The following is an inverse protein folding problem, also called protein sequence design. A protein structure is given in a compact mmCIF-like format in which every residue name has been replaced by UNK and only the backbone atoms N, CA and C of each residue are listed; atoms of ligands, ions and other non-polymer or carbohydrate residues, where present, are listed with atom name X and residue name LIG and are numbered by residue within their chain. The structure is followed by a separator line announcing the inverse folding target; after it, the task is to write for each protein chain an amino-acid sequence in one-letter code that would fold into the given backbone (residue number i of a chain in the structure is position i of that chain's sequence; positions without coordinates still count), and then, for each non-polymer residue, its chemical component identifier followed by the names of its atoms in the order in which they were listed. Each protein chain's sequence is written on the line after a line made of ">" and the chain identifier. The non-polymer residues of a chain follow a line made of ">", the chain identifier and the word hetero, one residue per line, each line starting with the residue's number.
data_IF_442367239088
#
_entry.id   IF_442367239088
#
_cell.length_a   1.000
_cell.length_b   1.000
_cell.length_c   1.000
_cell.angle_alpha   90.00
_cell.angle_beta   90.00
_cell.angle_gamma   90.00
#
_symmetry.space_group_name_H-M   'P 1'
#
loop_
_entity.id
_entity.type
_entity.pdbx_description
1 polymer ?
#
# COMPACT_ATOMS: atom_id res chain seq x y z
N UNK A 1 14.82 9.67 -9.79
CA UNK A 1 14.73 7.98 -9.91
C UNK A 1 13.89 7.40 -11.15
N UNK A 2 12.41 7.87 -10.99
CA UNK A 2 11.28 7.58 -11.90
C UNK A 2 11.60 7.32 -13.52
N UNK A 3 13.03 8.35 -13.81
CA UNK A 3 13.17 8.63 -15.51
C UNK A 3 13.67 7.21 -15.58
N UNK A 4 14.77 6.65 -14.79
CA UNK A 4 15.49 5.55 -15.07
C UNK A 4 14.44 4.48 -15.43
N UNK A 5 13.78 4.27 -14.00
CA UNK A 5 13.00 2.98 -14.25
C UNK A 5 11.88 2.89 -15.60
N UNK A 6 11.25 4.19 -15.96
CA UNK A 6 10.13 4.01 -17.00
C UNK A 6 11.31 4.03 -18.13
N UNK A 7 12.00 4.17 -18.33
CA UNK A 7 13.20 4.38 -19.48
C UNK A 7 13.76 3.23 -19.85
N UNK A 8 13.61 2.06 -18.93
CA UNK A 8 14.17 1.10 -18.97
C UNK A 8 13.41 -0.32 -18.73
N UNK A 9 11.96 -0.05 -18.21
CA UNK A 9 11.23 -1.06 -17.58
C UNK A 9 9.89 -1.15 -18.07
N UNK A 10 9.41 0.55 -19.26
CA UNK A 10 8.35 0.84 -19.60
C UNK A 10 7.25 1.30 -18.55
N UNK A 11 7.58 0.91 -17.00
CA UNK A 11 6.74 1.11 -15.80
C UNK A 11 7.65 1.88 -14.68
N UNK A 12 6.93 2.39 -13.92
CA UNK A 12 7.12 3.69 -12.90
C UNK A 12 7.40 2.55 -12.31
N UNK A 13 8.47 1.44 -11.49
CA UNK A 13 8.42 0.83 -10.48
C UNK A 13 8.90 1.38 -9.83
N UNK A 14 9.23 3.15 -9.28
CA UNK A 14 9.23 3.52 -7.93
C UNK A 14 8.10 3.73 -7.52
N UNK A 15 7.04 3.48 -7.75
CA UNK A 15 5.69 3.24 -7.08
C UNK A 15 5.75 1.93 -5.43
N UNK A 16 6.42 0.94 -6.38
CA UNK A 16 6.39 -0.74 -5.96
C UNK A 16 7.21 -0.27 -3.99
N UNK A 17 8.11 0.58 -4.30
CA UNK A 17 8.54 0.77 -2.50
C UNK A 17 7.90 1.60 -1.83
N UNK A 18 7.07 2.43 -2.37
CA UNK A 18 6.18 3.37 -1.74
C UNK A 18 5.11 2.82 -1.20
N UNK A 19 4.52 2.06 -1.97
CA UNK A 19 3.41 1.30 -1.71
C UNK A 19 3.90 0.03 -0.19
N UNK A 20 5.08 -0.56 -0.69
CA UNK A 20 5.29 -1.17 0.67
C UNK A 20 5.71 -0.73 1.89
N UNK A 21 6.93 0.70 1.35
CA UNK A 21 7.05 1.57 2.85
C UNK A 21 5.71 1.71 3.65
N UNK A 22 4.37 2.13 2.46
CA UNK A 22 3.02 2.92 3.22
C UNK A 22 2.32 1.67 4.07
N UNK A 23 2.46 0.24 3.51
CA UNK A 23 1.62 -0.71 4.40
C UNK A 23 2.52 -1.06 5.41
N UNK A 24 4.08 -0.95 5.08
CA UNK A 24 4.77 -1.30 6.52
C UNK A 24 4.78 -0.67 7.38
N UNK A 25 4.24 1.21 7.60
CA UNK A 25 4.43 1.76 8.32
C UNK A 25 2.84 1.62 8.76
N UNK A 26 2.32 1.32 8.49
CA UNK A 26 0.30 1.05 8.73
C UNK A 26 0.56 -0.07 9.67
N UNK A 27 1.28 -1.23 8.91
CA UNK A 27 0.86 -2.61 9.68
C UNK A 27 1.95 -2.31 11.36
N UNK A 28 2.65 -1.47 10.88
CA UNK A 28 3.43 -1.21 12.68
C UNK A 28 2.68 -0.08 13.30
N UNK A 29 1.15 0.49 12.88
CA UNK A 29 0.66 1.40 13.71
C UNK A 29 1.51 2.76 13.76
N UNK A 30 1.44 3.26 12.47
CA UNK A 30 2.57 4.30 12.64
C UNK A 30 0.93 5.63 12.24
N UNK A 31 0.92 6.18 12.77
CA UNK A 31 -0.31 7.82 12.69
C UNK A 31 0.03 7.61 11.03
N UNK A 32 -1.38 7.83 10.63
CA UNK A 32 -1.86 8.37 9.27
C UNK A 32 -0.84 10.03 9.09
N UNK A 33 -0.66 10.65 10.23
CA UNK A 33 -0.14 12.56 9.35
C UNK A 33 1.82 11.16 9.41
N UNK A 34 1.81 10.51 10.27
CA UNK A 34 3.22 9.99 9.77
C UNK A 34 3.43 9.51 8.34
N UNK A 35 2.86 8.37 8.13
CA UNK A 35 2.36 7.80 6.72
C UNK A 35 2.32 9.17 5.41
N UNK A 36 1.60 10.09 5.88
CA UNK A 36 1.50 11.20 4.73
C UNK A 36 2.44 11.92 4.57
N UNK A 37 3.38 12.13 5.46
CA UNK A 37 4.90 12.79 5.75
C UNK A 37 5.98 11.88 4.84
N UNK A 38 5.96 10.33 4.87
CA UNK A 38 6.85 9.90 4.69
C UNK A 38 6.41 9.55 3.45
N UNK A 39 5.38 9.45 3.04
CA UNK A 39 4.76 9.91 1.16
C UNK A 39 5.16 11.08 0.55
N UNK A 40 4.91 12.35 1.15
CA UNK A 40 5.15 13.76 0.94
C UNK A 40 3.84 13.78 -0.03
N UNK A 41 2.51 13.27 0.73
CA UNK A 41 1.12 13.57 0.42
C UNK A 41 0.68 15.12 0.77
N UNK A 42 0.25 15.75 0.57
CA UNK A 42 -0.50 17.26 0.64
C UNK A 42 -1.23 17.36 1.32
N UNK A 43 -2.37 16.34 1.49
CA UNK A 43 -3.67 15.79 2.34
C UNK A 43 -3.99 14.49 2.78
N UNK A 44 -4.04 14.30 3.92
CA UNK A 44 -4.19 13.40 4.74
C UNK A 44 -5.40 12.50 4.02
N UNK A 45 -6.68 12.83 3.25
CA UNK A 45 -7.33 11.80 2.63
C UNK A 45 -6.78 11.37 1.38
N UNK A 46 -5.93 12.17 0.57
CA UNK A 46 -4.85 11.22 -0.46
C UNK A 46 -4.27 9.65 0.09
N UNK A 47 -3.67 9.96 1.63
CA UNK A 47 -3.15 8.89 2.11
C UNK A 47 -4.16 7.90 2.68
N UNK A 48 -4.88 8.22 3.06
CA UNK A 48 -6.30 7.39 3.37
C UNK A 48 -6.74 6.40 2.06
N UNK A 49 -7.16 6.98 0.92
CA UNK A 49 -7.32 6.32 0.01
C UNK A 49 -6.47 5.25 -0.57
N UNK A 50 -5.15 5.88 -1.04
CA UNK A 50 -3.95 5.11 -1.04
C UNK A 50 -3.71 4.00 -0.08
N UNK A 51 -3.93 4.11 0.80
CA UNK A 51 -4.02 2.79 2.08
C UNK A 51 -5.03 1.84 1.76
N UNK A 52 -6.26 2.33 1.51
CA UNK A 52 -6.89 1.73 0.89
C UNK A 52 -7.01 0.75 -0.33
N UNK A 53 -6.73 1.34 -0.84
CA UNK A 53 -6.22 1.05 -2.65
C UNK A 53 -5.44 -0.25 -2.24
N UNK A 54 -4.23 0.15 -1.71
CA UNK A 54 -3.24 -0.96 -1.54
C UNK A 54 -3.62 -2.07 -0.14
N UNK A 55 -4.32 -1.77 0.59
CA UNK A 55 -4.82 -2.91 1.71
C UNK A 55 -5.28 -3.43 1.39
N UNK A 56 -6.69 -3.01 0.11
CA UNK A 56 -7.97 -3.90 -0.31
C UNK A 56 -7.75 -5.16 -1.00
N UNK A 57 -6.59 -5.50 -0.94
CA UNK A 57 -6.35 -7.37 -1.56
C UNK A 57 -6.03 -8.20 -0.12
N UNK A 58 -6.16 -7.40 0.97
CA UNK A 58 -6.39 -8.20 2.16
C UNK A 58 -8.03 -8.17 2.01
N UNK A 59 -8.25 -9.19 2.32
CA UNK A 59 -9.78 -9.92 2.25
C UNK A 59 -10.05 -9.99 4.07
N UNK A 60 -10.89 -9.16 4.41
CA UNK A 60 -10.84 -9.43 5.96
C UNK A 60 -12.21 -10.78 6.34
N UNK A 61 -12.35 -11.25 5.12
CA UNK A 61 -13.14 -12.20 5.23
C UNK A 61 -12.47 -13.88 4.83
N UNK A 62 -11.19 -13.36 4.52
CA UNK A 62 -10.23 -14.20 3.88
C UNK A 62 -10.23 -15.91 4.49
N UNK A 63 -9.80 -15.39 5.91
CA UNK A 63 -10.07 -16.57 7.03
C UNK A 63 -11.24 -17.31 7.11
N UNK A 64 -12.36 -16.85 7.35
CA UNK A 64 -13.57 -17.01 7.14
C UNK A 64 -14.19 -17.78 6.10
N UNK A 65 -13.84 -17.47 5.10
CA UNK A 65 -14.19 -17.49 3.46
C UNK A 65 -13.17 -19.01 3.62
N UNK A 66 -12.17 -18.85 3.88
CA UNK A 66 -10.89 -20.63 3.73
C UNK A 66 -11.64 -21.48 4.87
N UNK A 67 -12.41 -21.22 6.07
CA UNK A 67 -12.77 -22.14 6.79
C UNK A 67 -13.89 -22.77 6.29
N UNK A 68 -14.89 -21.53 5.44
CA UNK A 68 -16.16 -22.06 5.05
C UNK A 68 -16.24 -22.63 4.33
N UNK A 69 -15.33 -22.85 2.96
CA UNK A 69 -15.09 -23.62 2.00
C UNK A 69 -13.80 -24.53 2.01
N UNK A 70 -13.39 -24.84 3.21
CA UNK A 70 -12.32 -25.97 3.00
C UNK A 70 -11.18 -26.26 2.24
N UNK A 71 -10.49 -24.64 2.60
CA UNK A 71 -9.38 -24.37 1.37
C UNK A 71 -8.16 -23.84 2.61
N UNK A 72 -7.18 -25.35 2.27
CA UNK A 72 -6.31 -25.12 3.08
C UNK A 72 -4.58 -24.66 2.35
#
# INVERSE_FOLDING_TARGET
>A
MSNICETYLGTSKTHAPRHTLAVRMHRMNAKLTAIQKALGHSNPAITGVYLEEHLSYENPLAAELEEEFGIE
#
